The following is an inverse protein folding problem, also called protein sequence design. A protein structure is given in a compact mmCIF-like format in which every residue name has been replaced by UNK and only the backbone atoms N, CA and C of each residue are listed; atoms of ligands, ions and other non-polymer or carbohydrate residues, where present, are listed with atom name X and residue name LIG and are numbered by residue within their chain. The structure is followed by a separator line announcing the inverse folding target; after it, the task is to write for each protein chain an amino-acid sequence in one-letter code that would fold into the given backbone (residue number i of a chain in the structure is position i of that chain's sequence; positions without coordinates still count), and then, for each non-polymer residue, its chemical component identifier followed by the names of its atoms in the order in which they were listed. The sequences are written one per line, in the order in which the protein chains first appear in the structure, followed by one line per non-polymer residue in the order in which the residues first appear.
data_IF_293117606875
#
_entry.id   IF_293117606875
#
_cell.length_a   1.000
_cell.length_b   1.000
_cell.length_c   1.000
_cell.angle_alpha   90.00
_cell.angle_beta   90.00
_cell.angle_gamma   90.00
#
_symmetry.space_group_name_H-M   'P 1'
#
loop_
_entity.id
_entity.type
_entity.pdbx_description
1 polymer ?
#
# COMPACT_ATOMS: atom_id res chain seq x y z
N UNK A 1 -5.62 -7.98 6.82
CA UNK A 1 -4.30 -8.25 6.48
C UNK A 1 -3.64 -8.59 5.13
N UNK A 2 -2.88 -8.35 4.62
CA UNK A 2 -2.44 -8.85 3.65
C UNK A 2 -0.61 -8.87 3.50
N UNK A 3 0.33 -9.85 3.36
CA UNK A 3 1.51 -9.32 2.87
C UNK A 3 2.28 -8.66 2.33
N UNK A 4 3.07 -7.30 2.52
CA UNK A 4 3.60 -6.37 1.64
C UNK A 4 4.19 -6.82 0.65
N UNK A 5 4.61 -5.88 -0.48
CA UNK A 5 5.56 -6.62 -1.33
C UNK A 5 6.75 -5.54 -1.30
N UNK A 6 7.71 -5.51 -1.46
CA UNK A 6 8.91 -4.82 -1.07
C UNK A 6 8.99 -4.19 0.19
N UNK A 7 9.83 -2.91 0.49
CA UNK A 7 9.94 -2.57 1.55
C UNK A 7 9.43 -1.02 1.79
N UNK A 8 9.15 -0.38 3.06
CA UNK A 8 9.08 0.87 3.19
C UNK A 8 9.61 1.72 4.36
N UNK A 9 10.22 2.97 3.90
CA UNK A 9 10.59 3.93 4.91
C UNK A 9 9.39 3.89 6.34
N UNK A 10 9.66 4.89 7.39
CA UNK A 10 8.38 5.06 8.16
C UNK A 10 7.92 5.94 7.64
N UNK A 11 6.51 5.88 8.43
CA UNK A 11 5.49 6.95 7.99
C UNK A 11 5.51 7.99 8.52
N UNK A 12 5.07 9.68 7.82
CA UNK A 12 4.94 10.74 8.88
C UNK A 12 4.15 10.93 9.49
N UNK A 13 3.71 12.12 10.35
CA UNK A 13 2.83 12.17 11.25
C UNK A 13 1.09 12.08 10.97
N UNK A 14 1.02 12.02 9.50
CA UNK A 14 -0.56 11.40 9.07
C UNK A 14 -0.55 10.53 8.48
N UNK A 15 -1.63 9.67 8.80
CA UNK A 15 -2.25 8.65 7.85
C UNK A 15 -1.85 8.66 6.76
N UNK A 16 -1.13 7.61 6.14
CA UNK A 16 -1.12 7.54 4.26
C UNK A 16 -2.03 6.37 3.56
N UNK A 17 -2.71 6.58 2.53
CA UNK A 17 -3.38 6.15 2.00
C UNK A 17 -2.43 5.46 0.87
N UNK A 18 -1.64 4.73 0.53
CA UNK A 18 -0.73 4.57 -0.74
C UNK A 18 -1.76 3.11 -1.66
N UNK A 19 -1.72 3.90 -2.70
CA UNK A 19 -2.29 3.45 -3.27
C UNK A 19 -1.85 1.99 -3.85
N UNK A 20 -2.70 0.53 -4.15
CA UNK A 20 -1.91 -0.58 -4.36
C UNK A 20 -2.39 -1.28 -5.08
N UNK A 21 -1.86 -2.43 -5.54
CA UNK A 21 -2.44 -3.53 -5.95
C UNK A 21 -2.43 -4.63 -5.15
N UNK A 22 -3.56 -5.47 -4.84
CA UNK A 22 -3.81 -6.20 -4.11
C UNK A 22 -4.32 -7.91 -4.82
N UNK A 23 -3.64 -8.43 -4.58
CA UNK A 23 -3.89 -10.01 -5.48
C UNK A 23 -3.89 -11.39 -4.56
N UNK A 24 -4.48 -12.14 -5.03
CA UNK A 24 -4.51 -13.62 -4.46
C UNK A 24 -3.19 -14.41 -5.13
N UNK A 25 -2.12 -14.43 -4.24
CA UNK A 25 -0.78 -15.86 -5.02
C UNK A 25 -0.45 -16.41 -3.61
N UNK A 26 -0.69 -17.51 -3.35
CA UNK A 26 -0.49 -18.30 -2.30
C UNK A 26 -0.68 -17.21 -0.79
N UNK A 27 -2.15 -16.35 -0.62
CA UNK A 27 -2.58 -15.73 -0.13
C UNK A 27 -2.26 -14.04 -0.48
N UNK A 28 -2.84 -13.02 0.45
CA UNK A 28 -2.96 -11.54 0.00
C UNK A 28 -1.84 -11.03 -0.18
N UNK A 29 -1.36 -10.71 -1.05
CA UNK A 29 -0.43 -9.60 -1.28
C UNK A 29 -0.52 -8.25 -1.81
N UNK A 30 -0.18 -7.38 -1.17
CA UNK A 30 -0.46 -5.79 -1.13
C UNK A 30 1.00 -5.17 -1.91
N UNK A 31 0.85 -4.76 -3.34
CA UNK A 31 1.57 -4.36 -4.07
C UNK A 31 2.03 -2.91 -3.71
N UNK A 32 2.45 -1.64 -3.01
CA UNK A 32 2.28 -0.54 -3.33
C UNK A 32 2.92 0.25 -4.40
N UNK A 33 2.08 0.75 -5.09
CA UNK A 33 2.68 1.64 -6.60
C UNK A 33 4.04 2.66 -5.93
N UNK A 34 5.08 2.57 -7.06
CA UNK A 34 6.69 3.33 -6.40
C UNK A 34 5.83 4.81 -6.72
N UNK A 35 5.14 5.12 -7.56
CA UNK A 35 4.89 6.44 -7.66
C UNK A 35 3.32 6.82 -7.18
N UNK A 36 3.59 7.68 -5.58
CA UNK A 36 1.88 8.16 -5.47
C UNK A 36 1.55 9.79 -5.85
N UNK A 37 2.37 10.36 -6.78
CA UNK A 37 1.81 11.42 -6.94
C UNK A 37 0.20 11.63 -7.50
N UNK A 38 -0.50 11.85 -6.89
CA UNK A 38 -2.15 12.58 -7.19
C UNK A 38 -2.58 12.88 -8.41
N UNK A 39 -1.66 13.51 -9.02
CA UNK A 39 -1.69 13.98 -10.09
C UNK A 39 -2.00 13.42 -11.33
N UNK A 40 -1.51 12.18 -11.14
CA UNK A 40 -1.00 11.10 -12.19
C UNK A 40 -2.48 10.28 -12.45
N UNK A 41 -3.46 10.93 -13.30
CA UNK A 41 -4.79 10.02 -13.47
C UNK A 41 -4.35 8.69 -13.44
N UNK A 42 -3.36 8.23 -14.22
CA UNK A 42 -3.40 6.70 -14.57
C UNK A 42 -2.59 5.56 -13.51
N UNK A 43 -2.35 6.10 -12.40
CA UNK A 43 -2.20 5.43 -11.02
C UNK A 43 -3.10 4.65 -10.30
N UNK A 44 -3.74 6.31 -10.06
CA UNK A 44 -5.19 5.79 -9.88
C UNK A 44 -6.08 4.54 -10.38
N UNK A 45 -6.21 4.98 -11.74
CA UNK A 45 -6.45 3.94 -13.06
C UNK A 45 -5.86 2.26 -12.62
N UNK A 46 -4.68 2.06 -11.85
CA UNK A 46 -4.70 1.07 -12.04
C UNK A 46 -4.52 0.05 -10.25
N UNK A 47 -4.78 0.75 -9.44
CA UNK A 47 -4.90 0.51 -7.90
C UNK A 47 -6.45 0.02 -7.82
N UNK A 48 -6.62 -1.15 -7.59
CA UNK A 48 -7.67 -2.00 -6.62
C UNK A 48 -8.19 -1.53 -5.04
N UNK A 49 -6.94 -1.22 -4.83
CA UNK A 49 -7.37 -0.76 -3.01
C UNK A 49 -6.19 0.04 -2.74
N UNK A 50 -6.46 0.66 -1.77
CA UNK A 50 -5.28 1.66 -0.95
C UNK A 50 -4.94 0.55 0.75
N UNK A 51 -3.28 0.83 0.38
CA UNK A 51 -3.37 0.26 1.88
C UNK A 51 -2.86 1.47 2.57
N UNK A 52 -3.25 1.30 4.05
CA UNK A 52 -3.36 1.83 5.43
C UNK A 52 -1.96 1.80 5.73
N UNK A 53 -1.80 3.40 5.74
CA UNK A 53 -0.13 3.46 7.03
C UNK A 53 -0.77 4.69 8.07
N UNK A 54 -0.89 3.97 9.33
CA UNK A 54 -1.10 5.02 10.57
C UNK A 54 0.32 5.75 10.59
N UNK A 55 -0.21 7.30 11.23
CA UNK A 55 0.52 8.24 11.64
C UNK A 55 1.51 7.43 12.33
N UNK A 56 3.15 7.88 12.55
CA UNK A 56 4.47 7.78 12.93
C UNK A 56 4.57 6.07 12.40
N UNK A 57 3.95 5.44 12.12
CA UNK A 57 4.01 3.99 11.88
C UNK A 57 5.57 3.35 11.11
N UNK A 58 6.27 2.48 11.60
CA UNK A 58 7.78 2.43 11.55
C UNK A 58 7.74 1.86 10.20
N UNK A 59 8.86 1.90 10.14
CA UNK A 59 9.53 0.67 9.06
C UNK A 59 9.00 -0.34 8.02
N UNK A 60 8.79 -0.86 7.16
CA UNK A 60 7.99 -2.25 6.99
C UNK A 60 8.86 -3.07 6.02
N UNK A 61 9.29 -4.17 6.09
CA UNK A 61 9.95 -5.04 5.28
C UNK A 61 9.07 -5.96 4.23
N UNK A 62 9.38 -6.58 3.40
CA UNK A 62 8.81 -7.83 2.54
C UNK A 62 8.24 -8.67 3.41
N UNK A 63 7.14 -8.91 3.48
CA UNK A 63 6.12 -10.44 3.58
C UNK A 63 5.31 -9.41 4.95
N UNK A 64 5.80 -7.77 5.61
CA UNK A 64 4.73 -7.96 6.94
C UNK A 64 3.44 -7.67 6.60
N UNK A 65 2.47 -7.88 7.56
CA UNK A 65 1.25 -7.68 7.20
C UNK A 65 0.96 -6.11 7.53
N UNK A 66 -0.18 -5.85 6.71
CA UNK A 66 -0.51 -4.59 6.50
C UNK A 66 -2.13 -5.00 6.24
N UNK A 67 -2.48 -3.71 6.87
CA UNK A 67 -4.18 -3.21 6.28
C UNK A 67 -4.22 -2.06 5.03
N UNK A 68 -5.41 -2.45 4.34
CA UNK A 68 -6.22 -2.14 2.94
C UNK A 68 -7.47 -2.03 3.13
N UNK A 69 -7.92 -0.96 2.14
CA UNK A 69 -9.16 -0.75 1.68
C UNK A 69 -9.59 -0.94 0.41
N UNK A 70 -10.29 -1.91 -0.09
CA UNK A 70 -10.78 -2.02 -1.44
C UNK A 70 -11.23 -0.54 -2.16
N UNK A 71 -10.88 -0.23 -3.23
CA UNK A 71 -11.48 0.80 -4.33
C UNK A 71 -12.18 0.11 -5.29
N UNK A 72 -12.20 -1.18 -5.66
CA UNK A 72 -12.62 -1.60 -6.61
C UNK A 72 -13.56 -2.93 -6.46
#
# INVERSE_FOLDING_TARGET
PARLVGALGANGPRAQYLRAMVEWKDGWRCAPFGRQDSSLLSVLASANALMVRPPDDAALCDGDDVEFVWIR
#
